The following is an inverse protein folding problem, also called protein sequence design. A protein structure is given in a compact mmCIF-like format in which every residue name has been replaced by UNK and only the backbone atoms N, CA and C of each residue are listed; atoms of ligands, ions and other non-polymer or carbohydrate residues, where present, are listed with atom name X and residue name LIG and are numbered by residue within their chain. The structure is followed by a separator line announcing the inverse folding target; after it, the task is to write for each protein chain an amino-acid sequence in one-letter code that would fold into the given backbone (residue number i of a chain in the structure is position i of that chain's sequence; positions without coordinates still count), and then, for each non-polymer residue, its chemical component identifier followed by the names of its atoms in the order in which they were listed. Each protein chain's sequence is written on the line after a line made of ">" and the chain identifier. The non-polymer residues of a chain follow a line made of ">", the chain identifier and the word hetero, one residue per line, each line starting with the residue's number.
data_IF_238612956040
#
_entry.id   IF_238612956040
#
_cell.length_a   1.000
_cell.length_b   1.000
_cell.length_c   1.000
_cell.angle_alpha   90.00
_cell.angle_beta   90.00
_cell.angle_gamma   90.00
#
_symmetry.space_group_name_H-M   'P 1'
#
loop_
_entity.id
_entity.type
_entity.pdbx_description
1 polymer ?
#
# COMPACT_ATOMS: atom_id res chain seq x y z
N UNK A 1 -23.76 -0.11 -3.79
CA UNK A 1 -23.19 0.10 -2.96
C UNK A 1 -22.07 -0.44 -2.24
N UNK A 2 -21.29 -1.44 -3.31
CA UNK A 2 -20.13 -1.91 -2.84
C UNK A 2 -18.97 -1.71 -3.41
N UNK A 3 -18.07 -1.63 -2.42
CA UNK A 3 -16.46 -1.28 -3.08
C UNK A 3 -15.85 -2.46 -3.82
N UNK A 4 -15.23 -2.46 -4.83
CA UNK A 4 -14.39 -2.53 -6.01
C UNK A 4 -13.38 -3.73 -4.93
N UNK A 5 -12.80 -4.75 -5.04
CA UNK A 5 -11.90 -5.34 -4.08
C UNK A 5 -11.02 -4.98 -5.24
N UNK A 6 -9.40 -4.54 -4.80
CA UNK A 6 -8.14 -4.61 -5.50
C UNK A 6 -7.30 -5.09 -4.85
N UNK A 7 -6.92 -6.87 -5.26
CA UNK A 7 -5.71 -7.25 -5.18
C UNK A 7 -5.09 -7.52 -6.03
N UNK A 8 -3.71 -6.83 -6.23
CA UNK A 8 -2.60 -7.39 -7.48
C UNK A 8 -2.49 -8.86 -7.50
N UNK A 9 -2.66 -9.29 -9.02
CA UNK A 9 -2.20 -10.41 -9.09
C UNK A 9 -0.16 -10.39 -8.62
N UNK A 10 0.22 -9.14 -8.71
CA UNK A 10 1.43 -9.45 -8.65
C UNK A 10 2.17 -9.64 -7.12
N UNK A 11 1.26 -9.91 -6.66
CA UNK A 11 1.26 -10.67 -5.21
C UNK A 11 1.03 -12.06 -4.70
N UNK A 12 0.91 -12.59 -6.11
CA UNK A 12 0.80 -14.22 -6.05
C UNK A 12 -0.58 -14.51 -4.94
N UNK A 13 -0.35 -14.65 -3.97
CA UNK A 13 -1.40 -14.83 -2.70
C UNK A 13 -2.48 -14.33 -2.62
N UNK A 14 -3.84 -14.70 -2.63
CA UNK A 14 -4.46 -14.03 -1.99
C UNK A 14 -4.88 -13.75 -0.42
N UNK A 15 -4.81 -12.86 -0.04
CA UNK A 15 -5.17 -12.68 1.58
C UNK A 15 -6.13 -13.01 2.12
N UNK A 16 -6.03 -13.75 3.18
CA UNK A 16 -6.76 -14.43 3.87
C UNK A 16 -7.75 -13.21 5.08
N UNK A 17 -8.93 -13.33 4.87
CA UNK A 17 -9.93 -12.66 5.77
C UNK A 17 -9.29 -10.98 5.68
N UNK A 18 -8.98 -10.20 4.54
CA UNK A 18 -8.87 -9.42 4.29
C UNK A 18 -8.15 -8.76 3.08
N UNK A 19 -8.46 -7.60 2.27
CA UNK A 19 -8.13 -7.34 1.31
C UNK A 19 -7.02 -6.20 0.47
N UNK A 20 -6.04 -6.16 -0.38
CA UNK A 20 -4.90 -5.29 -0.23
C UNK A 20 -5.71 -3.55 -0.76
N UNK A 21 -6.70 -3.73 -1.42
CA UNK A 21 -7.42 -2.17 -1.59
C UNK A 21 -8.73 -2.45 -1.46
N UNK A 22 -9.45 -1.47 -0.90
CA UNK A 22 -11.06 -1.18 -1.19
C UNK A 22 -11.29 -0.03 -1.97
N UNK A 23 -11.65 0.30 -3.41
CA UNK A 23 -12.08 1.07 -3.86
C UNK A 23 -13.55 1.99 -4.11
N UNK A 24 -13.88 3.07 -3.98
CA UNK A 24 -15.56 3.18 -3.70
C UNK A 24 -15.65 3.39 -5.36
N UNK A 25 -17.24 3.52 -5.17
CA UNK A 25 -18.15 3.95 -6.69
C UNK A 25 -17.90 5.55 -7.18
N UNK A 26 -17.86 5.32 -8.48
CA UNK A 26 -17.56 6.83 -9.27
C UNK A 26 -18.76 8.16 -8.83
N UNK A 27 -17.49 8.72 -8.12
CA UNK A 27 -18.27 9.77 -7.80
C UNK A 27 -17.75 10.43 -6.37
N UNK A 28 -16.96 9.78 -5.64
CA UNK A 28 -15.95 10.01 -4.66
C UNK A 28 -14.59 9.00 -4.74
N UNK A 29 -14.37 8.02 -5.71
CA UNK A 29 -13.21 6.99 -6.07
C UNK A 29 -12.24 7.51 -4.66
N UNK A 30 -12.19 7.32 -4.02
CA UNK A 30 -11.21 6.85 -3.12
C UNK A 30 -11.35 4.94 -2.33
N UNK A 31 -9.68 5.06 -2.55
CA UNK A 31 -9.14 4.29 -2.75
C UNK A 31 -8.47 4.16 -1.48
N UNK A 32 -9.00 2.55 -0.05
CA UNK A 32 -8.68 2.73 1.11
C UNK A 32 -7.43 1.66 0.80
N UNK A 33 -6.43 1.75 1.16
CA UNK A 33 -5.34 0.80 0.83
C UNK A 33 -4.49 0.16 2.07
N UNK A 34 -4.69 -1.10 2.78
CA UNK A 34 -4.29 -1.78 3.57
C UNK A 34 -2.62 -1.89 3.57
N UNK A 35 -2.46 -1.76 5.31
CA UNK A 35 -0.65 -1.88 5.33
C UNK A 35 0.15 -2.69 4.39
N UNK A 36 1.11 -1.88 3.75
CA UNK A 36 1.65 -2.94 3.36
C UNK A 36 3.37 -3.56 3.77
N UNK A 37 3.99 -4.77 4.21
CA UNK A 37 5.42 -4.78 4.45
C UNK A 37 5.70 -5.98 3.10
N UNK A 38 7.32 -5.63 3.78
CA UNK A 38 8.69 -6.41 2.69
C UNK A 38 9.29 -6.55 4.10
N UNK A 39 9.29 -7.55 5.08
CA UNK A 39 10.24 -7.56 6.42
C UNK A 39 11.82 -8.04 5.74
N UNK A 40 12.20 -7.66 4.77
CA UNK A 40 13.53 -8.25 4.03
C UNK A 40 14.32 -6.88 3.93
N UNK A 41 15.59 -7.09 4.08
CA UNK A 41 16.84 -6.47 4.00
C UNK A 41 16.73 -5.27 5.32
N UNK A 42 17.62 -4.20 4.79
CA UNK A 42 18.11 -3.15 5.70
C UNK A 42 16.94 -1.72 5.82
N UNK A 43 16.54 -0.94 7.11
CA UNK A 43 15.33 -0.08 6.34
C UNK A 43 14.66 0.10 5.21
N UNK A 44 15.98 0.69 4.48
CA UNK A 44 15.60 1.31 3.20
C UNK A 44 15.08 0.67 2.41
N UNK A 45 16.03 -0.74 2.43
CA UNK A 45 14.94 -2.11 1.46
C UNK A 45 13.58 -2.22 1.57
N UNK A 46 13.20 -2.14 2.86
CA UNK A 46 12.20 -2.66 3.76
C UNK A 46 10.68 -1.41 3.65
N UNK A 47 11.72 -0.20 3.48
CA UNK A 47 10.67 0.83 3.15
C UNK A 47 10.40 0.99 1.46
N UNK A 48 11.44 0.90 0.71
CA UNK A 48 11.43 0.78 -1.23
C UNK A 48 10.64 -0.36 -1.62
N UNK A 49 10.50 -1.46 -0.81
CA UNK A 49 9.58 -2.94 -0.99
C UNK A 49 8.33 -2.66 -0.59
N UNK A 50 7.89 -2.04 0.74
CA UNK A 50 6.48 -1.41 1.48
C UNK A 50 5.55 -0.33 0.54
N UNK A 51 6.84 0.49 -0.04
CA UNK A 51 6.35 1.35 -1.04
C UNK A 51 5.41 1.10 -2.24
N UNK A 52 6.41 0.06 -2.87
CA UNK A 52 6.20 -0.28 -4.13
C UNK A 52 4.78 -1.11 -4.32
N UNK A 53 4.72 -2.19 -3.08
CA UNK A 53 3.69 -2.89 -2.99
C UNK A 53 2.40 -1.50 -2.30
N UNK A 54 2.46 -0.03 -1.91
CA UNK A 54 1.29 0.42 -1.54
C UNK A 54 1.08 1.23 -3.34
N UNK A 55 1.86 0.71 -3.97
CA UNK A 55 2.15 1.94 -5.13
C UNK A 55 1.32 0.70 -6.33
N UNK A 56 1.82 -0.40 -5.92
CA UNK A 56 1.39 -1.41 -7.20
C UNK A 56 -0.75 -1.08 -6.46
N UNK A 57 -0.70 -1.72 -4.97
CA UNK A 57 -2.61 -1.74 -5.01
C UNK A 57 -3.33 -0.31 -5.73
N UNK A 58 -2.38 0.86 -5.44
CA UNK A 58 -2.75 1.85 -6.57
C UNK A 58 -3.18 1.81 -7.94
N UNK A 59 -1.53 1.30 -8.84
CA UNK A 59 -1.84 0.99 -10.33
C UNK A 59 -3.15 -0.02 -10.56
N UNK A 60 -3.31 -0.86 -9.68
CA UNK A 60 -4.04 -1.81 -9.43
C UNK A 60 -5.71 -1.06 -9.65
N UNK A 61 -5.92 -0.69 -9.33
CA UNK A 61 -6.98 0.44 -8.98
C UNK A 61 -7.65 1.64 -9.75
N UNK A 62 -6.09 1.71 -10.91
CA UNK A 62 -6.20 2.48 -12.14
C UNK A 62 -5.38 4.21 -11.98
N UNK A 63 -4.94 4.13 -10.44
CA UNK A 63 -4.12 5.24 -9.93
C UNK A 63 -3.10 5.49 -10.54
N UNK A 64 -2.66 6.51 -10.04
CA UNK A 64 -0.99 7.11 -9.70
C UNK A 64 -0.22 7.06 -8.11
N UNK A 65 1.04 7.17 -8.63
CA UNK A 65 1.56 7.78 -7.44
C UNK A 65 0.98 8.91 -7.04
N UNK A 66 0.96 9.73 -7.59
CA UNK A 66 0.25 11.20 -7.43
C UNK A 66 -0.83 11.10 -6.74
N UNK A 67 -1.52 10.41 -6.98
CA UNK A 67 -3.11 10.72 -6.29
C UNK A 67 -3.09 10.37 -4.77
N UNK A 68 -1.83 9.93 -4.18
CA UNK A 68 -1.83 9.41 -3.08
C UNK A 68 -2.02 10.88 -2.31
N UNK A 69 -3.37 11.04 -1.35
CA UNK A 69 -3.50 12.68 -0.71
C UNK A 69 -3.18 12.44 0.89
N UNK A 70 -3.12 11.03 1.47
CA UNK A 70 -2.44 10.30 2.73
C UNK A 70 -1.96 9.42 2.87
N UNK A 71 -0.99 9.37 3.61
CA UNK A 71 -0.04 7.76 4.07
C UNK A 71 0.17 7.90 5.82
N UNK A 72 0.37 6.60 6.28
CA UNK A 72 0.36 6.38 7.65
C UNK A 72 1.24 5.36 7.48
N UNK A 73 2.53 5.40 8.23
CA UNK A 73 3.65 4.73 8.40
C UNK A 73 3.88 4.56 9.29
N UNK A 74 4.06 3.07 10.03
CA UNK A 74 4.30 2.74 10.78
C UNK A 74 5.66 2.46 11.10
N UNK A 75 6.82 2.31 11.79
CA UNK A 75 8.04 1.80 12.29
C UNK A 75 8.54 1.43 13.40
N UNK A 76 9.26 0.76 13.44
CA UNK A 76 9.82 -0.11 14.65
C UNK A 76 11.28 0.38 15.34
N UNK A 77 11.53 1.11 14.64
CA UNK A 77 12.95 1.80 15.24
C UNK A 77 12.68 3.58 14.71
N UNK A 78 12.55 4.66 15.52
CA UNK A 78 12.72 5.55 15.05
C UNK A 78 13.66 6.53 14.78
N UNK A 79 15.06 5.67 16.29
CA UNK A 79 16.38 5.80 15.33
C UNK A 79 16.80 5.72 14.27
N UNK A 80 16.24 4.66 14.05
CA UNK A 80 17.14 3.98 12.54
C UNK A 80 16.09 5.03 11.06
N UNK A 81 15.11 5.05 11.24
CA UNK A 81 14.15 6.33 10.75
C UNK A 81 14.96 7.69 10.61
N UNK A 82 15.27 7.96 11.18
CA UNK A 82 15.65 9.78 11.74
C UNK A 82 17.28 9.93 11.26
N UNK A 83 18.23 8.29 10.90
CA UNK A 83 19.36 8.19 10.42
C UNK A 83 19.38 8.16 9.13
N UNK A 84 17.94 7.44 8.14
CA UNK A 84 17.69 7.48 6.66
C UNK A 84 16.90 8.44 6.33
N UNK A 85 16.91 9.76 6.95
CA UNK A 85 16.21 10.54 5.90
C UNK A 85 16.62 11.30 4.53
#
# INVERSE_FOLDING_TARGET
>A
MAFEIINPDAFGARPSGWNHGMLSEKGGRILFVAGQIVPVGDFVRQWDGALGRVIEVVRSAGGKPENIGRMVVYVTDRPAYLANL
#
